data_IF_096386091941
#
_entry.id   IF_096386091941
#
_cell.length_a   1.000
_cell.length_b   1.000
_cell.length_c   1.000
_cell.angle_alpha   90.00
_cell.angle_beta   90.00
_cell.angle_gamma   90.00
#
_symmetry.space_group_name_H-M   'P 1'
#
loop_
_entity.id
_entity.type
_entity.pdbx_description
1 polymer ?
#
# COMPACT_ATOMS: atom_id res chain seq x y z
N UNK A 1 -22.76 -56.90 13.93
CA UNK A 1 -21.92 -56.24 13.78
C UNK A 1 -21.16 -56.29 12.35
N UNK A 2 -21.20 -55.46 11.27
CA UNK A 2 -20.22 -54.23 10.94
C UNK A 2 -18.77 -54.87 11.21
N UNK A 3 -17.91 -54.49 9.96
CA UNK A 3 -17.29 -53.16 10.00
C UNK A 3 -16.62 -53.06 8.38
N UNK A 4 -16.76 -51.74 7.28
CA UNK A 4 -16.26 -51.71 6.85
C UNK A 4 -15.96 -52.11 5.35
N UNK A 5 -16.05 -51.87 4.04
CA UNK A 5 -15.13 -50.58 3.17
C UNK A 5 -15.83 -50.26 2.47
N UNK A 6 -15.29 -49.13 1.69
CA UNK A 6 -15.62 -48.76 0.13
C UNK A 6 -16.23 -47.91 -0.45
N UNK A 7 -16.22 -46.54 -0.49
CA UNK A 7 -16.17 -45.57 -1.70
C UNK A 7 -16.74 -45.94 -3.10
N UNK A 8 -17.79 -45.13 -3.56
CA UNK A 8 -17.95 -44.27 -4.79
C UNK A 8 -18.85 -44.72 -5.68
N UNK A 9 -18.92 -43.96 -6.48
CA UNK A 9 -19.78 -43.96 -7.64
C UNK A 9 -21.56 -43.85 -7.88
N UNK A 10 -21.90 -42.47 -7.74
CA UNK A 10 -23.21 -41.88 -9.01
C UNK A 10 -24.36 -42.54 -9.53
N UNK A 11 -25.30 -42.11 -10.00
CA UNK A 11 -25.53 -41.57 -10.97
C UNK A 11 -26.83 -42.24 -11.72
N UNK A 12 -27.84 -41.67 -11.97
CA UNK A 12 -29.17 -41.12 -13.05
C UNK A 12 -30.17 -41.42 -12.09
N UNK A 13 -31.50 -40.60 -12.39
CA UNK A 13 -32.36 -40.44 -13.29
C UNK A 13 -33.60 -40.89 -13.29
N UNK A 14 -34.92 -40.57 -13.79
CA UNK A 14 -36.22 -40.98 -13.80
C UNK A 14 -37.10 -40.82 -13.21
N UNK A 15 -38.00 -40.20 -13.04
CA UNK A 15 -38.65 -39.40 -13.81
C UNK A 15 -40.53 -40.53 -13.51
N UNK A 16 -41.27 -39.12 -13.77
CA UNK A 16 -42.98 -39.17 -13.77
C UNK A 16 -43.34 -39.20 -12.20
N UNK A 17 -44.07 -38.39 -12.24
CA UNK A 17 -45.54 -37.68 -13.12
C UNK A 17 -46.60 -37.29 -12.28
N UNK A 18 -47.05 -35.82 -12.95
CA UNK A 18 -47.98 -35.45 -12.01
C UNK A 18 -49.45 -35.63 -12.07
N UNK A 19 -50.13 -35.69 -10.56
CA UNK A 19 -51.27 -35.43 -10.71
C UNK A 19 -51.79 -34.35 -9.80
N UNK A 20 -52.64 -33.53 -9.57
CA UNK A 20 -53.70 -32.88 -8.84
C UNK A 20 -54.53 -32.88 -8.27
N UNK A 21 -54.85 -33.34 -6.71
CA UNK A 21 -55.89 -32.20 -6.90
C UNK A 21 -55.85 -32.26 -5.03
N UNK A 22 -56.26 -30.55 -4.47
CA UNK A 22 -57.37 -30.56 -3.36
C UNK A 22 -57.84 -31.85 -2.27
N UNK A 23 -57.92 -31.52 -1.15
CA UNK A 23 -57.82 -30.44 -0.20
C UNK A 23 -57.46 -30.82 0.96
N UNK A 24 -57.09 -30.05 1.76
CA UNK A 24 -56.45 -30.18 3.69
C UNK A 24 -56.27 -28.20 3.53
N UNK A 25 -57.60 -27.73 3.97
CA UNK A 25 -56.70 -25.97 3.98
C UNK A 25 -55.66 -26.05 5.93
N UNK A 26 -54.72 -26.08 5.85
CA UNK A 26 -53.98 -26.18 6.33
C UNK A 26 -54.21 -24.16 6.85
N UNK A 27 -54.50 -24.15 8.13
CA UNK A 27 -54.72 -22.74 8.56
C UNK A 27 -53.32 -22.51 8.74
N UNK A 28 -52.54 -21.90 7.61
CA UNK A 28 -51.17 -21.22 8.52
C UNK A 28 -51.18 -20.30 9.48
N UNK A 29 -50.99 -20.51 10.66
CA UNK A 29 -51.12 -18.95 11.27
C UNK A 29 -49.93 -18.12 11.14
N UNK A 30 -50.36 -16.98 10.58
CA UNK A 30 -49.97 -16.01 10.28
C UNK A 30 -48.56 -15.91 10.74
N UNK A 31 -47.45 -16.28 9.95
CA UNK A 31 -46.32 -16.35 10.42
C UNK A 31 -46.29 -14.63 10.75
N UNK A 32 -45.85 -14.12 11.80
CA UNK A 32 -45.62 -12.49 12.30
C UNK A 32 -44.31 -12.16 11.41
N UNK A 33 -44.34 -11.06 10.60
CA UNK A 33 -43.49 -10.45 9.69
C UNK A 33 -42.33 -9.84 10.66
N UNK A 34 -43.12 -9.66 11.49
CA UNK A 34 -42.13 -8.70 13.10
C UNK A 34 -40.66 -9.20 12.80
N UNK A 35 -40.68 -9.91 12.15
CA UNK A 35 -39.10 -10.62 11.46
C UNK A 35 -38.63 -10.18 10.57
N UNK A 36 -39.20 -9.95 9.72
CA UNK A 36 -38.44 -9.29 8.63
C UNK A 36 -39.35 -7.69 8.72
N UNK A 37 -39.07 -6.86 9.71
CA UNK A 37 -39.01 -5.64 9.95
C UNK A 37 -37.91 -4.51 9.33
N UNK A 38 -37.90 -3.86 8.47
CA UNK A 38 -36.60 -3.21 8.01
C UNK A 38 -36.29 -2.20 9.02
N UNK A 39 -34.74 -2.35 9.50
CA UNK A 39 -34.31 -2.23 10.50
C UNK A 39 -34.84 -0.68 11.16
N UNK A 40 -35.02 -0.52 12.26
CA UNK A 40 -35.29 0.66 12.96
C UNK A 40 -34.54 1.66 13.02
N UNK A 41 -34.78 3.24 12.87
CA UNK A 41 -35.00 3.95 12.67
C UNK A 41 -33.71 4.48 11.66
N UNK A 42 -33.91 5.53 10.80
CA UNK A 42 -32.61 6.08 9.54
C UNK A 42 -31.25 6.71 10.42
N UNK A 43 -30.44 6.41 9.97
CA UNK A 43 -28.92 6.45 10.20
C UNK A 43 -28.52 7.55 9.44
N UNK A 44 -27.77 8.42 10.06
CA UNK A 44 -27.41 9.98 9.37
C UNK A 44 -26.07 9.75 9.89
N UNK A 45 -25.08 10.00 9.04
CA UNK A 45 -23.49 9.85 9.59
C UNK A 45 -22.50 10.25 8.58
N UNK A 46 -21.17 10.63 9.11
CA UNK A 46 -20.04 11.16 7.95
C UNK A 46 -19.42 10.05 7.84
N UNK A 47 -19.27 10.04 6.61
CA UNK A 47 -17.73 8.94 6.06
C UNK A 47 -16.54 10.66 5.62
N UNK A 48 -15.37 9.75 5.45
CA UNK A 48 -14.57 10.84 4.93
C UNK A 48 -14.44 10.18 3.27
N UNK A 49 -13.71 10.23 2.43
CA UNK A 49 -13.98 9.71 1.02
C UNK A 49 -13.21 8.69 0.97
N UNK A 50 -12.22 7.64 1.71
CA UNK A 50 -12.09 6.52 1.71
C UNK A 50 -13.15 5.77 2.41
N UNK A 51 -14.41 6.17 3.12
CA UNK A 51 -15.09 4.85 3.57
C UNK A 51 -15.04 4.91 5.36
N UNK A 52 -14.39 5.54 5.86
CA UNK A 52 -14.14 5.24 7.00
C UNK A 52 -15.44 6.16 7.95
N UNK A 53 -16.00 5.31 8.86
CA UNK A 53 -16.93 6.03 10.13
C UNK A 53 -16.00 6.25 11.06
N UNK A 54 -16.70 7.35 11.95
CA UNK A 54 -16.21 8.00 13.29
C UNK A 54 -15.26 8.35 13.23
N UNK A 55 -13.85 7.76 12.58
CA UNK A 55 -12.85 8.32 13.09
C UNK A 55 -11.95 7.82 11.75
N UNK A 56 -10.45 8.62 10.58
CA UNK A 56 -9.84 8.31 10.28
C UNK A 56 -8.34 9.11 10.84
N UNK A 57 -7.02 8.31 10.30
CA UNK A 57 -5.71 8.90 10.27
C UNK A 57 -5.49 9.25 9.22
N UNK A 58 -4.34 10.67 9.07
CA UNK A 58 -4.01 10.73 8.03
C UNK A 58 -2.47 11.51 8.37
N UNK A 59 -1.51 11.55 7.38
CA UNK A 59 -0.61 12.27 7.23
C UNK A 59 -0.27 13.49 6.69
N UNK A 60 -0.11 14.57 6.72
CA UNK A 60 0.21 15.37 5.90
C UNK A 60 1.54 16.38 5.54
N UNK A 61 1.93 17.62 4.61
CA UNK A 61 3.09 18.08 4.97
C UNK A 61 2.34 19.87 4.14
N UNK A 62 2.50 20.39 4.97
CA UNK A 62 2.28 22.19 5.20
C UNK A 62 0.39 22.00 4.65
N UNK A 63 -0.25 21.61 4.27
CA UNK A 63 -1.54 21.42 3.84
C UNK A 63 -2.04 20.23 3.15
N UNK A 64 -3.63 19.89 3.70
CA UNK A 64 -4.23 19.19 2.64
C UNK A 64 -5.91 19.39 2.46
N UNK A 65 -6.61 18.84 1.93
CA UNK A 65 -7.84 18.63 2.21
C UNK A 65 -8.09 17.25 2.20
N UNK A 66 -9.45 17.00 2.95
CA UNK A 66 -10.13 15.52 2.22
C UNK A 66 -11.68 16.19 2.52
N UNK A 67 -12.38 15.65 1.42
CA UNK A 67 -13.64 15.36 1.63
C UNK A 67 -14.20 14.78 2.57
N UNK A 68 -15.55 15.01 2.87
CA UNK A 68 -16.56 13.68 3.83
C UNK A 68 -17.51 13.98 2.98
N UNK A 69 -18.56 13.32 3.11
CA UNK A 69 -19.66 12.79 3.21
C UNK A 69 -20.58 12.33 4.24
N UNK A 70 -21.84 12.74 4.11
CA UNK A 70 -23.29 12.49 4.52
C UNK A 70 -23.45 11.02 3.85
N UNK A 71 -23.66 10.37 4.98
CA UNK A 71 -24.40 8.89 4.48
C UNK A 71 -25.65 8.20 4.84
N UNK A 72 -26.43 7.55 4.55
CA UNK A 72 -27.74 7.42 5.23
C UNK A 72 -28.22 6.04 5.14
N UNK A 73 -27.90 5.02 5.97
CA UNK A 73 -28.56 3.72 5.46
C UNK A 73 -29.71 3.60 5.01
N UNK A 74 -30.76 4.19 4.72
CA UNK A 74 -31.78 4.35 4.65
C UNK A 74 -31.92 5.37 3.44
N UNK A 75 -32.62 5.47 1.97
CA UNK A 75 -32.64 6.67 1.38
C UNK A 75 -34.09 7.32 1.73
N UNK A 76 -33.39 9.03 1.80
CA UNK A 76 -34.59 9.68 2.39
C UNK A 76 -35.72 9.73 1.76
N UNK A 77 -36.79 9.91 2.31
CA UNK A 77 -38.38 10.45 2.10
C UNK A 77 -38.33 11.69 0.84
N UNK A 78 -37.27 12.52 1.29
CA UNK A 78 -37.23 14.10 0.72
C UNK A 78 -36.19 14.60 1.08
N UNK A 79 -35.58 15.71 0.39
CA UNK A 79 -34.99 15.95 0.32
C UNK A 79 -34.20 16.79 1.46
N UNK A 80 -33.03 16.29 1.92
CA UNK A 80 -32.33 16.94 4.09
C UNK A 80 -31.03 17.81 3.48
N UNK A 81 -30.91 18.87 3.99
CA UNK A 81 -29.79 19.72 4.03
C UNK A 81 -29.22 19.27 5.46
N UNK A 82 -27.95 19.44 5.38
CA UNK A 82 -26.61 18.88 5.97
C UNK A 82 -25.85 19.91 6.31
N UNK A 83 -25.01 20.10 7.83
CA UNK A 83 -24.09 21.02 7.87
C UNK A 83 -22.89 20.26 8.80
N UNK A 84 -21.40 20.43 8.66
CA UNK A 84 -20.60 20.04 9.35
C UNK A 84 -19.91 21.13 10.17
N UNK A 85 -19.42 20.66 11.24
CA UNK A 85 -19.14 22.02 12.19
C UNK A 85 -17.70 21.52 12.75
N UNK A 86 -17.11 22.40 12.83
CA UNK A 86 -15.75 22.28 13.81
C UNK A 86 -16.32 22.28 15.35
N UNK A 87 -16.46 21.56 16.39
CA UNK A 87 -16.88 20.89 17.62
C UNK A 87 -15.69 20.34 18.52
N UNK A 88 -15.28 20.89 19.14
CA UNK A 88 -14.07 20.55 20.46
C UNK A 88 -15.12 19.35 21.52
N UNK A 89 -16.25 19.28 21.68
CA UNK A 89 -17.23 18.13 22.48
C UNK A 89 -16.98 16.89 21.94
N UNK A 90 -17.06 16.87 20.68
CA UNK A 90 -16.66 15.79 20.09
C UNK A 90 -15.58 14.82 20.66
N UNK A 91 -14.32 15.95 20.24
CA UNK A 91 -13.22 15.02 20.90
C UNK A 91 -13.07 14.57 22.66
N UNK A 92 -13.70 16.00 22.66
CA UNK A 92 -13.74 15.11 24.69
C UNK A 92 -14.34 13.94 24.20
N UNK A 93 -15.03 13.83 23.87
CA UNK A 93 -16.14 12.38 24.21
C UNK A 93 -15.03 11.32 23.59
N UNK A 94 -14.67 11.51 21.98
CA UNK A 94 -13.70 10.58 21.83
C UNK A 94 -12.33 10.34 23.04
N UNK A 95 -11.75 11.00 23.21
CA UNK A 95 -10.82 11.07 23.99
C UNK A 95 -11.15 10.46 25.25
N UNK A 96 -11.87 10.29 25.91
CA UNK A 96 -12.88 9.61 26.83
C UNK A 96 -13.58 8.01 26.50
N UNK A 97 -13.60 7.92 25.73
CA UNK A 97 -14.26 6.79 24.77
C UNK A 97 -12.55 5.84 24.59
N UNK A 98 -12.00 6.39 24.02
CA UNK A 98 -10.66 5.91 23.45
C UNK A 98 -9.46 5.81 24.11
N UNK A 99 -9.34 5.96 25.89
CA UNK A 99 -8.80 6.47 26.64
C UNK A 99 -7.17 6.89 25.87
N UNK A 100 -7.41 8.11 25.05
CA UNK A 100 -6.71 8.99 24.59
C UNK A 100 -6.22 10.28 25.07
N UNK A 101 -5.77 11.55 24.93
CA UNK A 101 -5.03 12.41 25.01
C UNK A 101 -4.52 13.59 23.83
N UNK A 102 -5.65 13.36 23.04
CA UNK A 102 -5.46 14.04 21.34
C UNK A 102 -5.69 15.27 21.48
N UNK A 103 -4.45 16.44 20.97
CA UNK A 103 -5.19 17.54 21.24
C UNK A 103 -5.95 17.99 19.77
N UNK A 104 -6.64 19.11 20.09
CA UNK A 104 -7.47 19.78 18.75
C UNK A 104 -6.66 20.40 17.74
N UNK A 105 -6.39 20.23 16.61
CA UNK A 105 -5.57 21.22 15.88
C UNK A 105 -6.47 23.03 15.93
N UNK A 106 -5.67 23.58 15.74
CA UNK A 106 -6.91 25.21 16.42
C UNK A 106 -7.55 25.19 15.06
N UNK A 107 -9.16 25.34 15.53
CA UNK A 107 -9.57 25.81 14.95
C UNK A 107 -9.49 27.25 13.32
N UNK A 108 -8.77 27.90 13.90
CA UNK A 108 -8.07 28.45 12.72
C UNK A 108 -7.49 28.45 11.39
N UNK A 109 -6.93 27.06 11.74
CA UNK A 109 -6.13 25.89 10.90
C UNK A 109 -7.14 25.07 9.94
N UNK A 110 -7.96 25.49 10.48
CA UNK A 110 -9.19 24.42 9.41
C UNK A 110 -10.20 25.40 8.97
N UNK A 111 -10.67 24.92 8.21
CA UNK A 111 -12.16 25.60 6.97
C UNK A 111 -12.71 24.67 6.60
N UNK A 112 -14.01 24.40 7.05
CA UNK A 112 -14.76 22.95 6.71
C UNK A 112 -15.69 23.71 5.35
N UNK A 113 -16.06 23.24 4.73
CA UNK A 113 -16.39 23.95 3.54
C UNK A 113 -18.57 23.36 3.65
N UNK A 114 -18.78 24.30 2.64
CA UNK A 114 -20.47 24.48 3.15
C UNK A 114 -21.36 23.78 3.33
N UNK A 115 -22.77 23.72 3.66
CA UNK A 115 -23.64 22.83 3.90
C UNK A 115 -23.43 21.95 2.67
N UNK A 116 -23.90 20.75 3.04
CA UNK A 116 -24.67 19.29 2.00
C UNK A 116 -25.61 19.18 1.41
N UNK A 117 -26.46 18.13 0.82
CA UNK A 117 -27.63 17.95 0.82
C UNK A 117 -27.41 16.43 0.48
N UNK A 118 -28.65 15.53 0.98
CA UNK A 118 -28.79 14.18 0.19
C UNK A 118 -30.17 14.34 -0.41
N UNK A 119 -30.04 14.17 -1.59
CA UNK A 119 -30.95 13.99 -2.62
C UNK A 119 -32.41 13.04 -2.19
N UNK A 120 -33.57 13.17 -2.44
CA UNK A 120 -34.25 11.96 -2.38
C UNK A 120 -34.30 10.90 -3.34
N UNK A 121 -33.94 9.47 -2.44
CA UNK A 121 -33.89 8.54 -3.19
C UNK A 121 -32.27 7.77 -3.40
N UNK A 122 -31.37 8.95 -2.81
CA UNK A 122 -29.62 9.17 -2.74
C UNK A 122 -29.50 7.96 -1.33
N UNK A 123 -28.34 7.72 -1.29
CA UNK A 123 -27.86 7.43 0.60
C UNK A 123 -26.59 7.92 0.41
N UNK A 124 -26.25 9.37 -0.24
CA UNK A 124 -25.04 10.01 -0.44
C UNK A 124 -24.88 11.48 -0.88
N UNK A 125 -24.29 12.25 0.06
CA UNK A 125 -23.93 13.64 -0.35
C UNK A 125 -23.33 13.70 -1.47
N UNK A 126 -22.98 15.12 -2.03
CA UNK A 126 -22.02 15.64 -2.69
C UNK A 126 -21.12 15.79 -1.62
N UNK A 127 -19.79 16.09 -1.88
CA UNK A 127 -18.67 16.30 -0.61
C UNK A 127 -18.84 17.89 0.06
N UNK A 128 -18.18 17.25 1.42
CA UNK A 128 -17.92 18.65 2.17
C UNK A 128 -16.36 18.39 2.67
N UNK A 129 -15.90 19.32 1.64
CA UNK A 129 -14.16 19.16 1.90
C UNK A 129 -13.88 20.17 2.95
N UNK A 130 -12.90 19.33 3.99
CA UNK A 130 -12.64 20.02 4.88
C UNK A 130 -10.97 19.81 4.16
N UNK A 131 -10.78 21.18 4.57
CA UNK A 131 -9.15 22.08 4.22
C UNK A 131 -8.57 22.21 5.86
N UNK A 132 -7.21 21.63 5.72
CA UNK A 132 -6.45 22.00 6.68
C UNK A 132 -5.14 22.46 7.05
N UNK A 133 -4.19 23.32 7.63
CA UNK A 133 -2.58 23.58 7.63
C UNK A 133 -2.37 23.54 8.53
N UNK A 134 -0.66 23.31 8.61
CA UNK A 134 0.30 23.28 9.46
C UNK A 134 0.16 25.26 10.19
N UNK A 135 1.11 24.87 11.41
CA UNK A 135 1.55 26.38 11.67
C UNK A 135 2.52 26.50 12.67
N UNK A 136 3.38 27.82 12.41
CA UNK A 136 4.83 27.75 13.22
C UNK A 136 4.29 27.32 14.62
N UNK A 137 2.98 27.37 15.85
CA UNK A 137 3.22 26.88 16.82
C UNK A 137 2.52 25.00 17.23
N UNK A 138 2.38 24.60 16.15
CA UNK A 138 2.32 22.85 16.06
C UNK A 138 3.55 22.39 16.41
N UNK A 139 3.33 21.23 16.85
CA UNK A 139 4.52 20.70 17.50
C UNK A 139 4.85 19.72 16.29
N UNK A 140 6.40 19.81 15.86
CA UNK A 140 7.19 19.25 15.55
C UNK A 140 7.05 17.23 15.31
N UNK A 141 6.42 17.02 13.97
CA UNK A 141 6.00 15.61 14.21
C UNK A 141 4.52 15.53 14.90
N UNK A 142 3.82 16.54 15.25
CA UNK A 142 2.40 16.53 16.27
C UNK A 142 1.30 15.57 15.48
N UNK A 143 0.80 15.40 16.46
CA UNK A 143 -0.69 14.43 15.91
C UNK A 143 -1.61 15.17 16.61
N UNK A 144 -2.81 15.72 15.87
CA UNK A 144 -3.70 16.46 15.70
C UNK A 144 -5.22 16.07 15.82
N UNK A 145 -6.43 16.01 16.55
CA UNK A 145 -7.55 16.09 16.25
C UNK A 145 -8.08 17.50 15.02
N UNK A 146 -8.67 16.75 14.03
CA UNK A 146 -10.31 17.80 13.84
C UNK A 146 -11.20 17.05 14.34
N UNK A 147 -11.84 17.46 14.82
CA UNK A 147 -13.51 17.10 15.39
C UNK A 147 -14.51 17.67 14.62
N UNK A 148 -15.83 16.83 14.56
CA UNK A 148 -16.66 17.39 13.12
C UNK A 148 -17.90 17.00 13.59
N UNK A 149 -19.02 17.93 14.19
CA UNK A 149 -19.95 17.63 14.48
C UNK A 149 -20.81 17.68 12.86
N UNK A 150 -21.76 16.36 12.87
CA UNK A 150 -23.05 16.41 11.74
C UNK A 150 -24.08 16.94 12.57
N UNK A 151 -24.79 18.05 11.68
CA UNK A 151 -25.98 18.64 11.59
C UNK A 151 -27.05 18.37 10.50
N UNK A 152 -28.27 18.07 11.03
CA UNK A 152 -29.54 17.60 10.20
C UNK A 152 -30.63 18.89 9.98
N UNK A 153 -30.67 19.63 9.23
CA UNK A 153 -32.24 20.45 9.72
C UNK A 153 -33.36 19.66 9.06
N UNK A 154 -33.54 19.27 10.25
CA UNK A 154 -35.29 18.67 10.48
C UNK A 154 -35.22 17.40 10.72
N UNK A 155 -33.76 16.95 10.60
CA UNK A 155 -33.61 14.88 10.29
C UNK A 155 -32.20 15.25 11.96
N UNK A 156 -32.69 14.35 12.61
CA UNK A 156 -31.56 13.60 13.74
C UNK A 156 -30.74 13.47 13.55
N UNK A 157 -29.39 13.25 13.17
CA UNK A 157 -28.10 12.66 13.19
C UNK A 157 -28.05 11.49 14.14
N UNK A 158 -27.61 10.62 13.66
CA UNK A 158 -26.90 9.17 14.31
C UNK A 158 -26.25 9.66 15.59
N UNK A 159 -25.86 9.20 16.82
CA UNK A 159 -25.29 9.31 18.30
C UNK A 159 -24.01 9.46 17.94
N UNK A 160 -23.24 8.64 16.72
CA UNK A 160 -22.04 8.40 16.60
C UNK A 160 -22.05 8.82 14.66
N UNK A 161 -22.75 9.97 14.49
CA UNK A 161 -22.67 10.66 13.16
C UNK A 161 -21.66 11.35 12.95
N UNK A 162 -20.76 12.11 13.89
CA UNK A 162 -19.58 12.66 14.13
C UNK A 162 -18.41 11.73 13.61
N UNK A 163 -17.54 12.66 13.57
CA UNK A 163 -16.06 12.31 13.11
C UNK A 163 -15.00 12.61 13.52
N UNK A 164 -13.89 12.17 14.03
CA UNK A 164 -12.65 12.83 14.44
C UNK A 164 -11.34 12.54 13.48
N UNK A 165 -10.84 13.14 12.52
CA UNK A 165 -9.64 13.14 11.74
C UNK A 165 -8.67 13.50 12.56
N UNK A 166 -7.75 12.64 12.77
CA UNK A 166 -6.24 12.31 13.06
C UNK A 166 -5.58 13.12 12.07
N UNK A 167 -4.90 13.80 12.29
CA UNK A 167 -3.93 14.47 11.39
C UNK A 167 -2.67 14.52 12.08
N UNK A 168 -1.34 13.69 11.55
CA UNK A 168 0.08 14.20 11.53
C UNK A 168 0.37 14.84 10.75
N UNK A 169 1.15 16.16 11.32
CA UNK A 169 2.06 17.06 10.98
C UNK A 169 3.12 16.58 10.77
N UNK A 170 3.85 16.84 9.36
CA UNK A 170 4.99 16.36 9.02
C UNK A 170 5.92 17.34 8.70
N UNK A 171 5.13 18.51 8.40
CA UNK A 171 5.88 19.65 7.64
C UNK A 171 7.28 20.43 8.58
N UNK A 172 7.61 20.47 9.45
CA UNK A 172 8.56 20.53 10.20
C UNK A 172 9.58 19.04 10.16
N UNK A 173 9.44 17.94 9.76
CA UNK A 173 9.95 17.23 9.56
C UNK A 173 11.11 17.03 8.41
N UNK A 174 12.73 16.89 8.35
CA UNK A 174 13.25 16.66 7.07
C UNK A 174 12.76 15.90 6.23
N UNK A 175 13.78 16.10 4.81
CA UNK A 175 13.91 15.02 3.87
C UNK A 175 14.25 13.77 4.45
N UNK A 176 14.98 12.47 3.28
CA UNK A 176 15.52 11.54 3.79
C UNK A 176 16.81 11.44 2.96
N UNK A 177 17.34 12.48 2.58
CA UNK A 177 18.46 12.54 1.82
C UNK A 177 19.65 12.65 2.67
N UNK A 178 20.10 11.99 3.24
CA UNK A 178 21.04 11.72 4.36
C UNK A 178 22.91 12.66 3.04
N UNK A 179 23.44 13.01 3.85
CA UNK A 179 25.05 13.77 3.40
C UNK A 179 25.98 12.59 3.37
N UNK A 180 25.23 11.01 2.83
CA UNK A 180 26.39 10.03 2.67
C UNK A 180 25.64 9.31 1.68
N UNK A 181 26.18 8.37 0.63
CA UNK A 181 25.80 7.42 -0.32
C UNK A 181 25.22 6.28 -0.46
N UNK A 182 25.07 5.80 0.75
CA UNK A 182 24.19 4.84 1.48
C UNK A 182 22.75 4.82 1.28
N UNK A 183 22.01 4.09 1.11
CA UNK A 183 21.10 4.01 1.17
C UNK A 183 20.43 3.16 1.50
N UNK A 184 18.76 2.75 2.38
CA UNK A 184 18.07 1.84 3.33
C UNK A 184 16.88 1.94 2.12
N UNK A 185 16.62 0.76 2.24
CA UNK A 185 15.49 0.04 0.80
C UNK A 185 14.25 -0.58 2.16
N UNK A 186 13.18 -0.21 2.37
CA UNK A 186 12.08 -0.90 3.24
C UNK A 186 11.34 -1.45 2.39
N UNK A 187 10.85 -2.81 2.13
CA UNK A 187 9.98 -3.74 1.59
C UNK A 187 9.29 -4.43 2.56
N UNK A 188 8.14 -3.46 2.46
CA UNK A 188 7.20 -4.17 3.23
C UNK A 188 6.20 -5.07 2.50
N UNK A 189 5.83 -6.39 3.59
CA UNK A 189 4.86 -7.12 2.30
C UNK A 189 3.74 -6.63 3.06
N UNK A 190 3.26 -5.51 1.90
CA UNK A 190 2.13 -5.22 2.27
C UNK A 190 0.70 -5.24 2.27
N UNK A 191 0.47 -6.94 1.90
CA UNK A 191 -0.70 -7.25 2.61
C UNK A 191 -0.78 -7.53 4.20
N UNK A 192 0.38 -7.16 4.99
CA UNK A 192 0.58 -7.59 6.14
C UNK A 192 0.60 -5.94 7.02
N UNK A 193 1.85 -5.30 6.59
CA UNK A 193 2.28 -3.68 6.36
C UNK A 193 1.97 -2.06 5.85
N UNK A 194 1.82 -1.41 6.91
CA UNK A 194 1.54 0.11 5.96
C UNK A 194 3.10 0.66 5.44
N UNK A 195 3.04 1.47 4.40
CA UNK A 195 4.41 1.05 4.04
C UNK A 195 4.66 2.87 4.56
N UNK A 196 3.50 3.51 4.96
CA UNK A 196 3.49 5.03 6.11
C UNK A 196 4.82 4.37 7.76
N UNK A 197 5.01 2.88 7.85
CA UNK A 197 6.29 2.61 8.91
C UNK A 197 7.66 3.06 8.57
N UNK A 198 7.64 3.66 7.15
CA UNK A 198 9.25 3.86 7.18
C UNK A 198 9.61 5.32 7.70
N UNK A 199 8.00 6.54 8.22
CA UNK A 199 8.16 7.78 8.44
C UNK A 199 8.33 7.81 9.97
N UNK A 200 8.35 6.21 10.89
CA UNK A 200 8.26 6.27 12.24
C UNK A 200 10.35 6.18 12.55
N UNK A 201 10.98 5.95 11.46
CA UNK A 201 12.88 6.21 11.89
C UNK A 201 13.24 6.97 11.55
N UNK A 202 13.83 7.74 12.19
CA UNK A 202 14.76 9.14 11.86
C UNK A 202 16.08 9.29 12.57
N UNK A 203 17.45 9.40 11.78
CA UNK A 203 18.70 10.01 12.70
C UNK A 203 18.84 11.15 13.49
N UNK A 204 19.22 11.02 14.67
CA UNK A 204 19.28 11.64 15.73
C UNK A 204 19.15 12.59 15.39
N UNK A 205 20.60 13.26 14.70
CA UNK A 205 21.18 14.58 14.73
C UNK A 205 20.64 15.00 13.49
N UNK A 206 20.68 14.74 12.46
CA UNK A 206 20.09 15.27 11.37
C UNK A 206 18.92 15.22 10.97
N UNK A 207 18.08 14.14 11.97
CA UNK A 207 16.46 14.13 11.70
C UNK A 207 16.26 13.85 10.62
N UNK A 208 16.84 13.50 9.61
CA UNK A 208 16.81 13.26 7.97
C UNK A 208 15.98 11.04 8.58
N UNK A 209 14.65 11.02 7.60
CA UNK A 209 14.76 9.51 7.58
C UNK A 209 15.19 8.55 6.93
N UNK A 210 15.36 7.85 7.88
CA UNK A 210 16.29 6.30 7.74
C UNK A 210 16.13 5.57 6.45
N UNK A 211 14.97 5.38 5.99
CA UNK A 211 14.79 4.82 5.07
C UNK A 211 14.45 5.80 3.98
N UNK A 212 15.39 5.63 2.45
CA UNK A 212 15.48 6.47 1.15
C UNK A 212 13.95 5.54 0.50
N UNK A 213 13.97 4.75 0.47
CA UNK A 213 12.76 3.93 -1.01
C UNK A 213 12.15 2.82 0.15
N UNK A 214 11.01 3.15 -0.58
CA UNK A 214 9.80 1.77 -0.36
C UNK A 214 9.38 1.17 -1.06
N UNK A 215 9.58 -0.05 -1.38
CA UNK A 215 9.45 -0.82 -2.57
C UNK A 215 7.72 -1.70 -1.61
N UNK A 216 6.84 -1.55 -2.39
CA UNK A 216 5.37 -2.23 -2.64
C UNK A 216 5.19 -3.80 -2.67
N UNK A 217 5.48 -4.51 -2.11
CA UNK A 217 5.63 -6.15 -2.43
C UNK A 217 4.57 -6.79 -1.97
N UNK A 218 3.89 -7.27 -3.22
CA UNK A 218 4.05 -6.77 -4.42
C UNK A 218 2.54 -6.69 -5.53
N UNK A 219 2.93 -6.59 -6.59
CA UNK A 219 2.21 -6.69 -7.94
C UNK A 219 2.33 -8.29 -8.58
N UNK A 220 1.82 -8.14 -9.43
CA UNK A 220 1.52 -9.30 -9.76
C UNK A 220 1.98 -9.27 -11.30
N UNK A 221 2.94 -10.15 -12.47
CA UNK A 221 3.03 -10.27 -13.62
C UNK A 221 1.80 -11.44 -13.97
N UNK A 222 1.17 -11.21 -14.68
CA UNK A 222 0.00 -12.50 -14.82
C UNK A 222 -0.03 -12.17 -16.67
N UNK A 223 -1.06 -13.18 -17.04
CA UNK A 223 -1.77 -13.41 -18.68
C UNK A 223 -2.95 -13.40 -18.62
N UNK A 224 -3.68 -12.46 -19.37
CA UNK A 224 -5.05 -12.77 -19.62
C UNK A 224 -5.70 -13.36 -20.84
N UNK A 225 -6.01 -14.43 -20.31
CA UNK A 225 -6.47 -15.65 -21.57
C UNK A 225 -7.75 -15.01 -22.72
N UNK A 226 -8.69 -13.91 -22.10
CA UNK A 226 -9.47 -13.29 -22.95
C UNK A 226 -8.70 -12.42 -24.02
N UNK A 227 -7.75 -11.32 -23.46
CA UNK A 227 -7.37 -10.21 -24.18
C UNK A 227 -5.84 -10.97 -24.79
N UNK A 228 -5.17 -11.83 -24.45
CA UNK A 228 -3.91 -11.71 -24.54
C UNK A 228 -2.69 -11.43 -24.18
N UNK A 229 -3.01 -10.52 -23.23
CA UNK A 229 -1.91 -9.44 -22.77
C UNK A 229 -1.47 -10.01 -21.57
N UNK A 230 -0.07 -10.02 -21.40
CA UNK A 230 0.10 -9.88 -20.41
C UNK A 230 0.61 -8.33 -19.48
N UNK A 231 -0.14 -8.14 -18.39
CA UNK A 231 -0.14 -7.12 -17.60
C UNK A 231 0.04 -7.23 -15.91
N UNK A 232 -0.16 -6.08 -15.10
CA UNK A 232 0.57 -6.01 -14.09
C UNK A 232 -1.11 -5.93 -13.20
N UNK A 233 -1.39 -7.28 -12.17
CA UNK A 233 -2.48 -8.04 -11.85
C UNK A 233 -1.98 -7.47 -10.08
N UNK A 234 -3.02 -6.27 -9.77
CA UNK A 234 -2.79 -5.85 -8.63
C UNK A 234 -3.48 -7.01 -7.15
N UNK A 235 -3.07 -7.32 -6.05
CA UNK A 235 -3.89 -7.86 -5.31
C UNK A 235 -4.59 -6.84 -4.59
N UNK A 236 -6.02 -7.02 -3.89
CA UNK A 236 -6.88 -6.04 -3.02
C UNK A 236 -5.63 -5.09 -1.92
N UNK A 237 -4.64 -5.67 -1.72
CA UNK A 237 -4.05 -4.61 -0.47
C UNK A 237 -3.03 -3.36 -1.34
N UNK A 238 -2.76 -4.19 -2.91
CA UNK A 238 -2.15 -3.33 -3.36
C UNK A 238 -3.25 -2.36 -4.10
N UNK A 239 -4.06 -2.90 -4.37
CA UNK A 239 -5.27 -2.01 -4.87
C UNK A 239 -5.89 -0.79 -4.03
N UNK A 240 -5.83 -1.03 -2.72
CA UNK A 240 -6.19 -0.21 -1.99
C UNK A 240 -5.01 0.77 -1.85
N UNK A 241 -3.64 0.65 -1.23
CA UNK A 241 -2.51 1.87 -1.51
C UNK A 241 -2.48 2.39 -2.79
N UNK A 242 -3.15 2.26 -4.08
CA UNK A 242 -2.88 2.65 -5.03
C UNK A 242 -3.75 3.99 -5.52
N UNK A 243 -5.22 3.23 -5.02
CA UNK A 243 -6.17 4.11 -5.14
C UNK A 243 -6.62 4.93 -4.13
N UNK A 244 -6.10 5.03 -2.81
CA UNK A 244 -5.57 6.00 -1.34
C UNK A 244 -4.32 6.16 -1.72
N UNK A 245 -3.80 6.64 -3.03
CA UNK A 245 -2.00 7.11 -3.01
C UNK A 245 -1.81 8.58 -2.10
N UNK A 246 -2.79 9.41 -1.77
CA UNK A 246 -2.60 10.99 -1.49
C UNK A 246 -2.48 10.39 0.24
N UNK A 247 -3.33 8.98 0.50
CA UNK A 247 -2.98 8.97 2.29
C UNK A 247 -1.81 7.97 3.02
N UNK A 248 -1.34 7.41 1.44
CA UNK A 248 -0.53 5.70 1.89
C UNK A 248 0.70 6.03 1.09
N UNK A 249 0.93 7.01 0.44
CA UNK A 249 2.06 7.14 -1.25
C UNK A 249 2.87 8.66 -0.79
N UNK A 250 1.66 9.31 -0.59
CA UNK A 250 2.06 11.44 -1.11
C UNK A 250 2.92 11.02 0.19
N UNK A 251 2.79 10.97 1.16
CA UNK A 251 3.45 11.14 2.20
C UNK A 251 4.76 11.26 2.40
N UNK A 252 5.39 10.14 2.16
CA UNK A 252 6.59 9.40 1.55
C UNK A 252 7.10 10.30 0.90
N UNK A 253 6.81 10.12 -0.14
CA UNK A 253 7.55 11.28 -1.52
C UNK A 253 7.56 12.67 -0.91
N UNK A 254 6.57 13.27 0.24
CA UNK A 254 6.96 14.33 0.36
C UNK A 254 7.84 14.94 1.30
N UNK A 255 8.62 13.49 1.28
CA UNK A 255 9.73 13.60 2.46
C UNK A 255 11.26 12.78 1.14
N UNK A 256 10.73 13.12 -0.06
CA UNK A 256 12.10 12.25 -0.44
C UNK A 256 11.95 10.87 -0.87
N UNK A 257 11.43 10.01 -0.19
CA UNK A 257 11.13 8.38 0.21
C UNK A 257 10.95 8.01 -1.34
N UNK A 258 11.42 7.31 -2.03
CA UNK A 258 10.56 6.68 -3.89
C UNK A 258 10.01 5.95 -3.35
N UNK A 259 8.59 6.16 -3.91
CA UNK A 259 8.05 4.76 -3.75
C UNK A 259 7.96 3.90 -5.17
N UNK A 260 8.55 2.29 -5.16
CA UNK A 260 8.89 1.58 -6.06
C UNK A 260 7.85 0.60 -6.22
N UNK A 261 7.48 0.03 -7.05
CA UNK A 261 6.08 -0.96 -7.64
C UNK A 261 7.13 -2.11 -7.51
N UNK A 262 6.92 -3.54 -6.62
CA UNK A 262 7.02 -4.83 -6.65
C UNK A 262 6.69 -5.40 -8.08
N UNK A 263 6.98 -5.86 -8.32
CA UNK A 263 6.19 -7.44 -9.43
C UNK A 263 7.11 -8.62 -9.48
N UNK A 264 6.04 -9.46 -9.15
CA UNK A 264 6.64 -10.93 -9.12
C UNK A 264 5.69 -11.90 -9.64
N UNK A 265 6.13 -12.82 -9.99
CA UNK A 265 5.49 -13.91 -11.18
C UNK A 265 4.17 -14.26 -9.96
N UNK A 266 3.15 -15.33 -10.70
CA UNK A 266 1.49 -15.55 -9.67
C UNK A 266 1.39 -16.52 -9.99
N UNK A 267 2.51 -18.04 -10.84
CA UNK A 267 1.49 -18.84 -10.60
C UNK A 267 0.92 -19.14 -11.78
N UNK A 268 0.98 -18.61 -13.17
CA UNK A 268 0.86 -18.89 -14.40
C UNK A 268 1.59 -18.41 -15.17
N UNK A 269 1.31 -18.32 -16.54
CA UNK A 269 2.38 -18.98 -18.39
C UNK A 269 3.05 -16.98 -17.83
N UNK A 270 2.92 -15.68 -17.82
CA UNK A 270 3.45 -14.95 -17.35
C UNK A 270 4.95 -15.29 -16.73
N UNK A 271 6.13 -14.85 -17.00
CA UNK A 271 7.51 -14.56 -16.58
C UNK A 271 8.21 -13.64 -16.71
N UNK A 272 8.85 -12.76 -15.64
CA UNK A 272 9.72 -11.47 -16.09
C UNK A 272 10.68 -12.12 -17.60
N UNK A 273 10.85 -13.36 -17.61
CA UNK A 273 11.46 -14.28 -18.13
C UNK A 273 11.48 -14.50 -19.89
N UNK A 274 10.02 -14.58 -19.76
CA UNK A 274 9.69 -15.50 -21.10
C UNK A 274 8.73 -14.34 -22.01
N UNK A 275 9.14 -13.10 -22.00
CA UNK A 275 8.25 -12.15 -22.94
C UNK A 275 8.86 -11.98 -24.30
N UNK A 276 7.94 -12.07 -25.37
CA UNK A 276 8.49 -11.44 -26.79
C UNK A 276 9.18 -10.03 -26.67
N UNK A 277 9.64 -9.79 -27.43
CA UNK A 277 10.16 -7.96 -28.10
C UNK A 277 8.87 -7.43 -27.20
N UNK A 278 8.09 -7.79 -28.24
CA UNK A 278 6.05 -6.54 -28.54
C UNK A 278 5.70 -7.16 -26.86
N UNK A 279 5.88 -8.31 -26.27
CA UNK A 279 5.66 -8.12 -25.00
C UNK A 279 6.21 -7.69 -24.19
N UNK A 280 7.41 -7.55 -23.80
CA UNK A 280 8.08 -6.23 -23.51
C UNK A 280 7.83 -5.47 -23.28
N UNK A 281 7.76 -4.91 -24.50
CA UNK A 281 7.27 -3.26 -25.13
C UNK A 281 5.80 -2.97 -24.18
N UNK A 282 5.15 -4.26 -24.63
CA UNK A 282 3.55 -3.55 -23.84
C UNK A 282 4.10 -3.75 -22.29
N UNK A 283 4.06 -4.64 -21.85
CA UNK A 283 4.33 -4.60 -20.46
C UNK A 283 5.08 -3.17 -19.52
N UNK A 284 6.22 -3.18 -20.48
CA UNK A 284 6.93 -1.68 -19.59
C UNK A 284 5.88 -0.47 -20.05
N UNK A 285 5.21 -0.38 -21.42
CA UNK A 285 4.17 0.72 -21.34
C UNK A 285 3.25 0.48 -20.11
N UNK A 286 3.06 -0.52 -19.69
CA UNK A 286 1.61 -0.35 -19.24
C UNK A 286 2.14 -0.36 -17.18
N UNK A 287 3.35 -0.78 -17.41
CA UNK A 287 4.22 -0.55 -15.81
C UNK A 287 4.53 1.41 -16.17
N UNK A 288 4.85 1.72 -17.56
CA UNK A 288 4.91 3.26 -17.12
C UNK A 288 3.28 4.08 -17.10
N UNK A 289 2.52 3.62 -17.77
CA UNK A 289 1.09 3.71 -17.40
C UNK A 289 0.70 3.61 -15.92
N UNK A 290 1.40 2.51 -15.27
CA UNK A 290 0.93 2.57 -14.11
C UNK A 290 1.81 3.76 -12.87
N UNK A 291 3.27 3.69 -13.16
CA UNK A 291 3.56 4.45 -12.28
C UNK A 291 3.41 6.39 -13.10
N UNK A 292 2.99 6.48 -14.05
CA UNK A 292 2.26 8.03 -14.46
C UNK A 292 1.36 7.82 -13.38
N UNK A 293 0.17 7.41 -13.44
CA UNK A 293 -1.40 7.33 -12.66
C UNK A 293 -1.08 7.50 -11.16
N UNK A 294 -0.17 6.55 -10.55
CA UNK A 294 0.11 6.87 -9.26
C UNK A 294 1.16 7.28 -8.63
N UNK A 295 1.94 8.43 -9.50
CA UNK A 295 2.74 8.60 -9.27
C UNK A 295 4.04 8.26 -8.36
N UNK A 296 4.15 6.64 -8.93
CA UNK A 296 5.15 5.99 -8.30
C UNK A 296 6.50 6.33 -8.88
N UNK A 297 7.52 6.07 -8.53
CA UNK A 297 8.88 6.41 -8.84
C UNK A 297 9.80 5.17 -9.38
N UNK A 298 9.32 3.96 -9.17
CA UNK A 298 10.10 3.04 -10.20
C UNK A 298 9.53 2.03 -10.24
N UNK A 299 9.96 0.85 -10.77
CA UNK A 299 9.39 -0.66 -10.60
C UNK A 299 11.17 -1.50 -9.97
N UNK A 300 10.12 -2.49 -9.33
CA UNK A 300 11.27 -3.26 -8.82
C UNK A 300 10.56 -5.19 -9.60
N UNK A 301 11.54 -5.71 -9.63
CA UNK A 301 11.51 -6.84 -10.82
C UNK A 301 11.89 -7.95 -9.76
N UNK A 302 11.05 -9.02 -9.71
CA UNK A 302 11.52 -10.61 -8.36
C UNK A 302 11.03 -11.35 -9.65
N UNK A 303 11.86 -12.53 -9.50
CA UNK A 303 11.48 -13.83 -10.90
C UNK A 303 11.24 -14.84 -10.05
N UNK A 304 10.03 -14.89 -9.19
CA UNK A 304 9.71 -16.22 -8.41
C UNK A 304 8.18 -16.30 -9.25
N UNK A 305 7.52 -17.75 -8.92
CA UNK A 305 6.52 -18.14 -8.60
C UNK A 305 5.80 -17.94 -9.69
N UNK A 306 6.43 -17.88 -11.19
CA UNK A 306 6.09 -18.33 -12.44
C UNK A 306 6.09 -19.43 -13.04
N UNK A 307 5.31 -19.46 -13.32
CA UNK A 307 5.17 -21.65 -14.52
C UNK A 307 5.26 -21.07 -16.17
N UNK A 308 6.67 -20.86 -16.40
CA UNK A 308 6.96 -20.33 -17.86
C UNK A 308 7.25 -22.11 -18.57
N UNK A 309 6.40 -21.91 -19.91
CA UNK A 309 6.49 -22.69 -20.88
C UNK A 309 6.16 -23.07 -22.28
N UNK A 310 5.86 -23.87 -22.81
CA UNK A 310 6.01 -23.53 -24.22
C UNK A 310 4.43 -23.17 -24.48
N UNK A 311 4.14 -21.75 -24.53
CA UNK A 311 2.70 -21.12 -24.73
C UNK A 311 2.76 -20.17 -25.98
N UNK A 312 1.33 -20.18 -26.52
CA UNK A 312 1.78 -19.10 -28.18
C UNK A 312 2.26 -17.67 -27.05
N UNK A 313 2.84 -16.89 -28.11
CA UNK A 313 2.96 -15.44 -27.54
C UNK A 313 3.90 -14.91 -26.24
N UNK A 314 4.64 -16.18 -26.03
CA UNK A 314 6.05 -16.50 -25.38
C UNK A 314 6.91 -16.91 -25.62
N UNK A 315 8.28 -16.75 -25.29
CA UNK A 315 9.61 -17.27 -25.82
C UNK A 315 10.20 -18.31 -24.77
N UNK A 316 11.03 -19.17 -25.22
CA UNK A 316 12.06 -20.24 -24.06
C UNK A 316 12.47 -18.78 -23.39
N UNK A 317 12.44 -19.82 -21.91
CA UNK A 317 12.82 -18.81 -20.69
C UNK A 317 14.05 -18.46 -20.83
N UNK A 318 14.71 -17.79 -20.07
CA UNK A 318 16.21 -17.92 -19.56
C UNK A 318 17.31 -17.77 -20.76
N UNK A 319 17.25 -16.64 -21.79
CA UNK A 319 18.19 -16.53 -22.76
C UNK A 319 18.85 -14.95 -22.78
N UNK A 320 17.87 -14.23 -22.84
CA UNK A 320 18.03 -12.53 -22.96
C UNK A 320 16.50 -12.06 -22.44
N UNK A 321 15.78 -13.14 -21.96
CA UNK A 321 14.21 -11.75 -22.23
C UNK A 321 14.18 -11.14 -20.73
N UNK A 322 14.70 -11.42 -19.92
CA UNK A 322 14.92 -10.78 -19.10
C UNK A 322 15.59 -9.15 -19.00
N UNK A 323 16.84 -9.58 -19.71
CA UNK A 323 17.47 -8.45 -19.79
C UNK A 323 16.27 -7.38 -21.23
N UNK A 324 16.15 -8.04 -21.37
CA UNK A 324 15.31 -7.04 -22.76
C UNK A 324 14.05 -6.24 -21.91
N UNK A 325 13.59 -7.21 -21.22
CA UNK A 325 12.02 -6.44 -20.42
C UNK A 325 12.57 -5.08 -19.90
N UNK A 326 13.99 -5.67 -19.08
CA UNK A 326 14.43 -4.42 -18.17
C UNK A 326 14.76 -3.17 -18.63
N UNK A 327 16.11 -3.60 -19.99
CA UNK A 327 16.04 -2.23 -20.92
C UNK A 327 14.53 -1.73 -21.46
N UNK A 328 13.85 -2.53 -21.66
CA UNK A 328 12.16 -1.36 -22.24
C UNK A 328 11.91 -0.74 -21.09
N UNK A 329 11.99 -1.30 -20.01
CA UNK A 329 11.60 -0.82 -18.69
C UNK A 329 11.98 0.75 -18.71
N UNK A 330 13.48 0.62 -18.47
CA UNK A 330 14.26 1.78 -18.44
C UNK A 330 14.46 3.23 -19.67
N UNK A 331 14.46 2.21 -20.90
CA UNK A 331 13.58 3.51 -22.15
C UNK A 331 12.39 3.86 -21.82
N UNK A 332 11.24 3.66 -21.78
CA UNK A 332 10.10 3.84 -21.13
C UNK A 332 9.52 4.81 -20.29
N UNK A 333 10.01 4.30 -18.98
CA UNK A 333 10.02 5.13 -17.64
C UNK A 333 10.85 6.30 -17.75
N UNK A 334 11.42 5.91 -18.33
CA UNK A 334 12.74 7.15 -18.45
C UNK A 334 13.78 7.51 -17.65
N UNK A 335 14.57 8.28 -17.33
CA UNK A 335 15.85 8.53 -16.32
C UNK A 335 15.64 9.02 -14.81
N UNK A 336 14.48 9.44 -14.80
CA UNK A 336 13.56 9.78 -13.37
C UNK A 336 13.20 9.13 -12.43
N UNK A 337 13.07 7.73 -13.51
CA UNK A 337 12.55 6.86 -12.45
C UNK A 337 13.44 5.42 -12.67
N UNK A 338 13.32 4.93 -11.28
CA UNK A 338 14.28 3.39 -11.31
C UNK A 338 13.82 2.74 -11.59
N UNK A 339 14.33 1.49 -11.97
CA UNK A 339 14.33 0.30 -12.49
C UNK A 339 15.71 -0.91 -11.34
N UNK A 340 14.71 -1.42 -10.75
CA UNK A 340 15.60 -2.45 -9.31
C UNK A 340 15.29 -3.77 -10.29
N UNK A 341 16.07 -4.96 -9.59
CA UNK A 341 15.98 -6.03 -9.90
C UNK A 341 16.53 -6.86 -8.55
N UNK A 342 15.70 -8.17 -7.89
CA UNK A 342 16.06 -8.62 -7.35
C UNK A 342 17.40 -9.52 -7.77
N UNK A 343 18.84 -9.57 -7.09
CA UNK A 343 19.47 -10.62 -7.47
C UNK A 343 19.24 -12.37 -7.22
N UNK A 344 18.17 -13.09 -8.16
CA UNK A 344 17.74 -14.02 -7.82
C UNK A 344 16.68 -14.23 -9.25
N UNK A 345 16.35 -16.07 -9.18
CA UNK A 345 15.73 -16.10 -10.46
C UNK A 345 16.49 -15.90 -11.56
N UNK A 346 15.78 -15.52 -12.78
CA UNK A 346 15.90 -15.17 -13.79
C UNK A 346 16.58 -13.84 -14.11
N UNK A 347 16.63 -12.94 -12.81
CA UNK A 347 16.94 -11.71 -12.59
C UNK A 347 18.15 -11.38 -12.17
N UNK A 348 19.22 -13.00 -12.03
CA UNK A 348 20.17 -12.92 -10.63
C UNK A 348 21.61 -12.63 -11.91
N UNK A 349 21.18 -12.81 -13.08
CA UNK A 349 22.22 -12.05 -13.84
C UNK A 349 21.20 -11.99 -15.27
N UNK A 350 21.95 -10.74 -16.07
CA UNK A 350 21.35 -10.11 -17.39
C UNK A 350 22.69 -9.79 -18.00
N UNK A 351 22.20 -9.99 -19.09
CA UNK A 351 23.24 -9.59 -20.14
C UNK A 351 23.45 -8.21 -20.69
N UNK A 352 24.01 -8.13 -22.07
CA UNK A 352 23.97 -6.82 -23.15
C UNK A 352 22.36 -7.27 -23.74
N UNK A 353 22.07 -6.27 -23.96
CA UNK A 353 20.97 -6.37 -24.87
C UNK A 353 20.90 -4.66 -25.84
N UNK A 354 21.08 -5.14 -26.93
CA UNK A 354 20.82 -3.53 -28.12
C UNK A 354 22.08 -3.12 -27.42
N UNK A 355 23.24 -3.78 -27.56
CA UNK A 355 24.72 -2.92 -27.58
C UNK A 355 24.33 -1.95 -26.15
N UNK A 356 23.68 -2.16 -25.22
CA UNK A 356 23.58 -1.92 -23.71
C UNK A 356 23.79 -2.75 -22.85
N UNK A 357 24.93 -2.32 -22.20
CA UNK A 357 24.95 -2.86 -20.56
C UNK A 357 24.01 -2.85 -19.64
N UNK A 358 23.95 -4.11 -18.58
CA UNK A 358 22.59 -4.09 -17.26
C UNK A 358 22.76 -2.67 -17.07
N UNK A 359 24.39 -2.02 -16.77
CA UNK A 359 24.30 -1.21 -15.61
C UNK A 359 24.12 0.20 -16.54
N UNK A 360 23.75 0.33 -17.56
CA UNK A 360 23.13 1.17 -18.23
C UNK A 360 21.22 1.63 -18.10
N UNK A 361 20.38 0.52 -17.80
CA UNK A 361 19.04 0.16 -17.90
C UNK A 361 18.66 -0.48 -16.52
N UNK A 362 19.43 -0.47 -15.59
CA UNK A 362 19.60 -1.10 -13.79
C UNK A 362 19.99 0.11 -12.99
N UNK A 363 18.97 0.66 -12.31
CA UNK A 363 19.55 1.48 -11.37
C UNK A 363 20.43 1.04 -9.90
N UNK A 364 19.05 -0.25 -9.38
CA UNK A 364 19.74 -1.05 -8.35
C UNK A 364 19.77 -2.61 -8.25
N UNK A 365 20.87 -3.26 -8.13
CA UNK A 365 20.50 -4.79 -8.17
C UNK A 365 20.76 -4.94 -6.74
N UNK A 366 19.13 -5.58 -5.96
CA UNK A 366 19.34 -6.04 -4.52
C UNK A 366 19.58 -7.45 -4.25
N UNK A 367 20.65 -7.65 -3.72
CA UNK A 367 20.84 -8.48 -3.15
C UNK A 367 20.22 -9.95 -1.98
N UNK A 368 19.95 -11.06 -2.29
CA UNK A 368 19.43 -12.28 -1.25
C UNK A 368 20.05 -11.81 -0.13
N UNK A 369 18.85 -11.97 1.22
CA UNK A 369 19.43 -12.41 2.37
C UNK A 369 20.68 -12.71 2.89
N UNK A 370 21.50 -11.58 3.35
CA UNK A 370 23.20 -11.55 4.29
C UNK A 370 23.86 -11.97 3.04
N UNK A 371 23.74 -11.91 1.55
CA UNK A 371 24.77 -12.08 0.43
C UNK A 371 25.30 -10.88 0.16
N UNK A 372 26.53 -10.97 0.38
CA UNK A 372 27.62 -10.18 -0.05
C UNK A 372 28.74 -10.40 -1.04
N UNK A 373 28.54 -10.01 -2.54
CA UNK A 373 29.87 -9.94 -3.06
C UNK A 373 29.88 -8.88 -4.43
N UNK A 374 30.52 -8.94 -4.80
CA UNK A 374 30.76 -7.75 -5.97
C UNK A 374 29.91 -8.14 -7.47
N UNK A 375 28.64 -7.31 -7.72
CA UNK A 375 28.13 -7.63 -8.72
C UNK A 375 28.54 -7.38 -10.06
N UNK A 376 29.57 -6.86 -10.37
CA UNK A 376 29.92 -5.97 -12.06
C UNK A 376 29.90 -7.46 -12.98
N UNK A 377 30.41 -8.58 -12.64
CA UNK A 377 29.59 -10.19 -13.12
C UNK A 377 28.35 -10.56 -13.12
N UNK A 378 27.08 -10.21 -12.82
CA UNK A 378 26.09 -10.01 -12.99
C UNK A 378 25.61 -9.16 -13.41
N UNK A 379 26.27 -7.65 -13.58
CA UNK A 379 25.63 -6.71 -13.95
C UNK A 379 26.33 -6.03 -14.61
N UNK A 380 27.36 -6.39 -15.93
CA UNK A 380 27.98 -5.24 -16.37
C UNK A 380 27.85 -4.14 -16.79
N UNK A 381 28.86 -3.15 -15.78
CA UNK A 381 28.71 -1.40 -15.91
C UNK A 381 27.67 -0.94 -15.16
N UNK A 382 27.10 -1.41 -13.93
CA UNK A 382 26.89 -1.18 -12.62
C UNK A 382 27.76 -0.82 -11.66
N UNK A 383 27.13 0.57 -11.44
CA UNK A 383 28.30 1.33 -10.25
C UNK A 383 27.99 0.39 -8.93
N UNK A 384 28.86 -0.01 -7.88
CA UNK A 384 28.63 -0.19 -6.88
C UNK A 384 27.88 0.29 -6.01
N UNK A 385 27.47 1.51 -6.39
CA UNK A 385 26.23 2.98 -5.74
C UNK A 385 24.80 2.07 -6.08
N UNK A 386 25.04 1.38 -7.15
CA UNK A 386 23.59 0.60 -7.35
C UNK A 386 23.69 -0.51 -7.01
N UNK A 387 24.66 -1.16 -6.28
CA UNK A 387 24.61 -2.63 -5.52
C UNK A 387 24.30 -2.63 -4.16
N UNK A 388 23.32 -3.28 -3.88
CA UNK A 388 22.39 -3.19 -2.48
C UNK A 388 22.79 -4.70 -2.05
N UNK A 389 23.83 -4.58 -0.88
CA UNK A 389 23.55 -5.88 -0.32
C UNK A 389 23.26 -5.86 1.10
N UNK A 390 23.71 -7.42 1.37
CA UNK A 390 23.49 -8.30 2.46
C UNK A 390 22.11 -7.95 2.78
N UNK A 391 20.62 -7.83 2.33
CA UNK A 391 19.70 -7.37 3.06
C UNK A 391 19.15 -8.32 4.16
N UNK A 392 18.35 -7.78 4.84
CA UNK A 392 17.18 -8.51 6.02
C UNK A 392 16.47 -8.94 5.74
N UNK A 393 15.96 -9.96 6.07
CA UNK A 393 14.77 -10.84 5.95
C UNK A 393 13.54 -10.70 7.79
N UNK A 394 13.32 -9.37 8.27
CA UNK A 394 12.45 -8.99 9.36
C UNK A 394 11.76 -10.00 9.52
N UNK A 395 10.67 -10.81 9.55
CA UNK A 395 9.97 -11.46 9.55
C UNK A 395 10.64 -13.28 10.43
N UNK A 396 11.27 -13.04 9.63
CA UNK A 396 12.50 -14.65 9.66
C UNK A 396 13.50 -14.36 10.64
N UNK A 397 13.25 -13.18 11.26
CA UNK A 397 14.72 -12.70 11.81
C UNK A 397 16.33 -13.16 11.39
N UNK A 398 16.49 -12.45 9.82
CA UNK A 398 17.67 -13.12 9.15
C UNK A 398 18.02 -11.95 8.97
N UNK A 399 18.96 -11.11 10.05
CA UNK A 399 19.31 -9.78 9.94
C UNK A 399 20.69 -9.80 9.58
N UNK A 400 21.62 -8.38 9.16
CA UNK A 400 22.73 -8.26 8.84
C UNK A 400 23.44 -8.26 9.10
N UNK A 401 24.88 -8.67 9.52
CA UNK A 401 25.56 -8.95 10.57
C UNK A 401 26.48 -8.00 10.45
N UNK A 402 27.14 -7.17 11.38
CA UNK A 402 28.00 -6.14 11.62
C UNK A 402 29.55 -6.01 10.47
N UNK A 403 29.65 -6.98 10.25
CA UNK A 403 31.20 -7.40 9.18
C UNK A 403 30.32 -7.47 7.92
N UNK A 404 29.08 -7.36 7.47
CA UNK A 404 28.87 -7.13 6.04
C UNK A 404 28.33 -5.78 5.77
N UNK A 405 28.01 -4.98 7.40
CA UNK A 405 27.46 -3.49 7.23
C UNK A 405 29.50 -3.08 6.90
N UNK A 406 30.29 -3.35 7.46
CA UNK A 406 31.81 -3.17 7.58
C UNK A 406 32.41 -2.85 5.83
N UNK A 407 31.58 -3.70 5.23
CA UNK A 407 32.06 -4.43 3.91
C UNK A 407 31.61 -3.25 2.98
N UNK A 408 29.95 -3.28 3.41
CA UNK A 408 29.51 -2.40 2.43
C UNK A 408 30.34 -0.64 2.58
N UNK A 409 30.67 -0.47 3.40
CA UNK A 409 31.46 0.76 3.67
C UNK A 409 32.84 0.94 2.77
N UNK A 410 33.46 -0.16 3.13
CA UNK A 410 34.90 -0.41 3.04
C UNK A 410 34.65 -0.47 1.61
N UNK A 411 33.65 -1.47 0.98
CA UNK A 411 33.59 -1.50 -0.75
C UNK A 411 33.60 -0.78 -1.37
N UNK A 412 32.87 0.56 -0.91
CA UNK A 412 31.38 1.36 -1.61
C UNK A 412 30.31 0.99 -2.17
N UNK A 413 29.81 0.33 -1.86
CA UNK A 413 28.28 -0.37 -2.10
C UNK A 413 27.16 0.66 -1.71
N UNK A 414 25.87 0.22 -2.26
CA UNK A 414 25.12 1.43 -2.30
C UNK A 414 24.30 1.20 -0.69
N UNK A 415 24.10 0.32 -0.66
CA UNK A 415 23.59 0.25 0.88
C UNK A 415 22.71 -1.03 1.19
N UNK A 416 21.83 -1.12 1.98
CA UNK A 416 21.19 -2.37 2.34
C UNK A 416 19.58 -2.20 2.25
N UNK A 417 19.26 -3.58 2.38
CA UNK A 417 17.30 -3.91 1.92
C UNK A 417 16.46 -4.26 3.44
N UNK A 418 15.81 -3.67 3.71
CA UNK A 418 14.93 -4.41 4.58
C UNK A 418 13.60 -5.28 4.38
N UNK A 419 13.61 -6.81 4.32
CA UNK A 419 12.48 -6.95 3.52
C UNK A 419 11.41 -7.63 4.75
N UNK A 420 9.98 -7.65 4.42
CA UNK A 420 8.60 -7.89 5.55
C UNK A 420 9.10 -6.99 6.28
N UNK A 421 9.59 -5.53 6.67
CA UNK A 421 9.85 -4.71 7.76
C UNK A 421 8.01 -4.17 8.18
N UNK A 422 8.11 -4.83 9.40
CA UNK A 422 6.88 -4.10 9.71
C UNK A 422 6.87 -3.52 11.63
N UNK A 423 7.44 -2.69 11.89
CA UNK A 423 7.60 -1.81 13.28
C UNK A 423 6.31 -2.11 14.28
N UNK A 424 5.51 -2.54 13.61
CA UNK A 424 4.00 -2.46 14.43
C UNK A 424 3.56 -3.88 15.31
N UNK A 425 4.68 -4.89 14.96
CA UNK A 425 4.86 -6.12 15.16
C UNK A 425 6.06 -6.67 16.29
N UNK A 426 6.37 -7.41 16.87
CA UNK A 426 7.72 -7.48 17.67
C UNK A 426 8.39 -8.11 17.08
N UNK A 427 9.20 -8.24 15.20
CA UNK A 427 9.96 -9.05 14.67
C UNK A 427 10.59 -7.92 13.97
N UNK A 428 10.91 -6.71 14.41
CA UNK A 428 11.91 -5.51 13.73
C UNK A 428 12.88 -6.05 15.43
N UNK A 429 14.07 -5.27 14.78
CA UNK A 429 15.66 -5.17 15.23
C UNK A 429 16.05 -3.86 15.20
N UNK A 430 15.84 -3.02 16.36
CA UNK A 430 16.06 -1.85 15.97
C UNK A 430 17.68 -1.81 16.32
N UNK A 431 18.22 -2.65 16.95
CA UNK A 431 19.58 -2.96 17.10
C UNK A 431 20.45 -2.96 15.85
N UNK A 432 20.32 -3.42 15.34
CA UNK A 432 20.96 -4.02 13.82
C UNK A 432 19.84 -2.69 12.71
N UNK A 433 19.69 -1.67 13.49
CA UNK A 433 19.09 -0.70 12.76
C UNK A 433 20.26 0.24 13.19
N UNK A 434 20.30 0.48 14.78
CA UNK A 434 21.40 1.53 15.22
C UNK A 434 23.12 0.93 14.72
N UNK A 435 23.22 -0.14 14.04
CA UNK A 435 24.57 -0.76 13.94
C UNK A 435 24.78 -0.04 11.87
N UNK A 436 23.69 -0.11 11.58
CA UNK A 436 23.80 0.08 10.05
C UNK A 436 23.58 1.69 10.00
N UNK A 437 23.10 2.36 10.38
CA UNK A 437 22.54 3.78 11.53
C UNK A 437 24.51 4.24 11.78
N UNK A 438 25.02 4.07 12.60
CA UNK A 438 26.26 4.41 13.02
C UNK A 438 27.17 4.11 12.10
N UNK A 439 27.17 2.79 11.47
CA UNK A 439 28.23 2.95 10.24
C UNK A 439 28.04 3.77 9.07
N UNK A 440 26.73 3.70 8.83
CA UNK A 440 26.52 4.55 7.20
C UNK A 440 26.59 6.35 7.44
N UNK A 441 26.05 6.58 8.77
CA UNK A 441 25.72 8.01 8.53
C UNK A 441 26.27 8.60 10.36
N UNK A 442 27.24 7.42 11.15
CA UNK A 442 27.60 8.32 12.53
C UNK A 442 26.66 9.06 13.20
N UNK A 443 25.21 8.26 13.10
CA UNK A 443 24.23 8.76 14.18
C UNK A 443 23.44 7.64 14.76
N UNK A 444 22.79 7.59 15.73
CA UNK A 444 21.41 6.57 15.77
C UNK A 444 20.79 6.70 15.15
N UNK A 445 19.55 5.90 14.80
CA UNK A 445 18.11 5.88 14.37
C UNK A 445 17.53 5.97 15.73
N UNK A 446 16.47 7.29 15.95
CA UNK A 446 15.34 7.25 16.47
C UNK A 446 14.21 6.20 15.76
N UNK A 447 13.35 5.73 16.86
CA UNK A 447 11.98 5.21 16.20
C UNK A 447 11.02 6.21 17.20
N UNK A 448 9.95 6.60 16.67
CA UNK A 448 9.11 6.99 17.32
C UNK A 448 7.64 6.54 17.98
N UNK A 449 8.16 4.92 18.08
CA UNK A 449 7.07 4.52 18.91
C UNK A 449 5.58 4.32 18.32
N UNK A 450 5.41 4.99 17.27
CA UNK A 450 3.62 5.25 17.07
C UNK A 450 4.09 4.28 15.74
N UNK A 451 4.07 3.56 15.29
CA UNK A 451 3.66 2.20 13.71
C UNK A 451 2.24 2.77 13.39
N UNK A 452 2.45 2.82 11.90
CA UNK A 452 1.05 2.72 11.21
C UNK A 452 0.42 1.24 11.56
N UNK A 453 -0.70 1.18 11.50
CA UNK A 453 -1.15 -0.11 11.59
C UNK A 453 -2.00 -0.36 10.03
N UNK A 454 -1.99 -1.64 9.42
CA UNK A 454 -3.11 -1.67 8.24
C UNK A 454 -4.37 -1.36 8.71
N UNK A 455 -5.34 -0.48 8.06
CA UNK A 455 -6.63 0.27 8.43
C UNK A 455 -7.30 0.21 6.93
N UNK A 456 -7.13 -1.14 6.55
CA UNK A 456 -8.03 -1.52 5.34
C UNK A 456 -8.70 -2.72 5.06
#
# INVERSE_FOLDING_TARGET
MKTNYIKLLSLLLGAGGLIASCSDSVDVGSVSEKSFETPAKTMVFLTDKYGNMKADSVVFNNAATIDMYVNVNQTLDKQEQFSVTYDPSVLEAYNKEHNTSYQALPENLVTVGEATQVEKGNSKSAPISVAYKTDAALEENGTYAIPLSLKGKGVETSKDGNFVLLVKDISKMPDCHKNSPFINISMPEVNNSNPLNALCFTLKNSKKYFFDQVVLFAGNINYNEETGEVYNKNNENVTQLLNYKEKYLAPLRAKGIKVIMGILGNWDRAALTNLTEEGAKAFARHMKAMCDAYDLDGVFLDDEYSKPGNYPGFESPYSNQASRLCYYLKEYLGKDRLVEVYVYGGTAQLSAYKGKQPGEFIDFAIQDYGQIYDLSGNYPGLKRTGMIQASSECTQSRYIYQSNINKIVSEKYGGTMWFAFDPSIARYNLTVMQNVSRTFYNEDVIYNEKPFKKDW
#
